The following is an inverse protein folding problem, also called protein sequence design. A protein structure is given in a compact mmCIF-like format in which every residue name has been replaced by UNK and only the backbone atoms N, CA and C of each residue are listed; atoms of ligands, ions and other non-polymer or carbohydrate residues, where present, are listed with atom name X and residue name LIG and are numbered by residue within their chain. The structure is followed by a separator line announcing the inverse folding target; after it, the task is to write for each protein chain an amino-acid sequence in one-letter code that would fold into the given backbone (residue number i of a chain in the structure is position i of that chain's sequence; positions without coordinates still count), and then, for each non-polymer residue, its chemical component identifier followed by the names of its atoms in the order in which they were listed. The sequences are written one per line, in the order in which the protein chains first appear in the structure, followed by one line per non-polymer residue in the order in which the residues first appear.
data_IF_006899727180
#
_entry.id   IF_006899727180
#
_cell.length_a   1.000
_cell.length_b   1.000
_cell.length_c   1.000
_cell.angle_alpha   90.00
_cell.angle_beta   90.00
_cell.angle_gamma   90.00
#
_symmetry.space_group_name_H-M   'P 1'
#
loop_
_entity.id
_entity.type
_entity.pdbx_description
1 polymer ?
#
# COMPACT_ATOMS: atom_id res chain seq x y z
N UNK A 1 -18.00 10.78 -13.29
CA UNK A 1 -16.52 10.46 -13.59
C UNK A 1 -15.94 9.28 -11.93
N UNK A 2 -16.09 7.89 -12.49
CA UNK A 2 -15.54 7.13 -11.51
C UNK A 2 -13.99 6.99 -11.22
N UNK A 3 -13.70 7.99 -9.57
CA UNK A 3 -12.33 7.73 -9.36
C UNK A 3 -12.20 6.65 -9.50
N UNK A 4 -10.88 5.94 -9.95
CA UNK A 4 -10.02 4.64 -10.80
C UNK A 4 -9.10 4.67 -9.49
N UNK A 5 -9.04 3.66 -8.75
CA UNK A 5 -7.92 3.06 -7.50
C UNK A 5 -7.27 2.50 -8.87
N UNK A 6 -5.70 2.74 -8.77
CA UNK A 6 -4.65 1.74 -9.41
C UNK A 6 -3.74 1.37 -8.22
N UNK A 7 -3.62 0.16 -8.12
CA UNK A 7 -2.75 -0.80 -7.09
C UNK A 7 -1.75 -1.45 -8.13
N UNK A 8 -0.11 -1.12 -7.84
CA UNK A 8 1.15 -2.02 -8.29
C UNK A 8 1.68 -2.13 -7.60
N UNK A 9 1.56 -3.37 -7.74
CA UNK A 9 2.88 -3.73 -6.82
C UNK A 9 4.68 -2.81 -7.56
N UNK A 10 5.10 -3.00 -5.94
CA UNK A 10 6.66 -2.19 -6.46
C UNK A 10 7.92 -2.64 -6.04
N UNK A 11 8.63 -3.08 -5.69
CA UNK A 11 9.98 -3.50 -5.13
C UNK A 11 10.49 -2.10 -4.22
N UNK A 12 10.63 -2.62 -3.22
CA UNK A 12 11.40 -1.55 -2.07
C UNK A 12 12.17 -0.87 -2.08
N UNK A 13 13.01 -1.29 -2.98
CA UNK A 13 14.27 -0.98 -3.65
C UNK A 13 14.29 0.67 -4.49
N UNK A 14 12.74 0.66 -5.22
CA UNK A 14 12.36 2.24 -5.82
C UNK A 14 12.16 3.01 -5.12
N UNK A 15 13.19 3.93 -6.45
CA UNK A 15 13.04 5.54 -5.26
C UNK A 15 11.40 5.85 -4.73
N UNK A 16 10.45 5.51 -5.56
CA UNK A 16 8.90 5.30 -4.65
C UNK A 16 8.63 5.02 -3.46
N UNK A 17 9.02 3.89 -3.41
CA UNK A 17 9.31 3.09 -2.26
C UNK A 17 10.04 3.49 -0.84
N UNK A 18 11.41 3.87 -1.18
CA UNK A 18 11.79 4.28 -0.48
C UNK A 18 11.33 6.27 -0.41
N UNK A 19 11.17 6.70 -0.43
CA UNK A 19 10.42 8.15 -0.26
C UNK A 19 9.21 7.68 0.33
N UNK A 20 8.39 6.71 0.17
CA UNK A 20 7.13 6.62 1.00
C UNK A 20 7.61 6.54 1.91
N UNK A 21 8.51 5.26 2.47
CA UNK A 21 9.16 4.89 3.94
C UNK A 21 10.07 5.51 4.75
N UNK A 22 10.60 6.07 3.75
CA UNK A 22 11.40 7.33 4.59
C UNK A 22 9.90 8.71 5.30
N UNK A 23 8.85 8.78 4.38
CA UNK A 23 8.13 9.87 5.16
C UNK A 23 7.06 8.94 5.84
N UNK A 24 7.10 7.86 6.35
CA UNK A 24 6.74 7.08 7.58
C UNK A 24 7.18 7.47 8.35
N UNK A 25 8.76 6.89 8.52
CA UNK A 25 9.80 6.71 9.50
C UNK A 25 9.81 7.93 10.16
N UNK A 26 9.99 9.40 9.81
CA UNK A 26 9.69 10.29 10.02
C UNK A 26 8.65 10.81 10.96
N UNK A 27 7.63 10.15 9.96
CA UNK A 27 5.89 10.24 11.37
C UNK A 27 6.29 8.96 12.74
N UNK A 28 6.90 8.04 12.64
CA UNK A 28 7.35 6.72 13.36
C UNK A 28 8.23 7.52 14.60
N UNK A 29 9.22 8.12 14.23
CA UNK A 29 9.93 8.92 15.24
C UNK A 29 9.23 9.49 16.28
N UNK A 30 8.00 10.15 16.23
CA UNK A 30 7.24 10.72 17.32
C UNK A 30 6.71 9.42 18.04
N UNK A 31 6.61 8.14 17.92
CA UNK A 31 5.78 7.01 18.75
C UNK A 31 6.71 5.41 18.49
N UNK A 32 7.08 5.36 19.75
CA UNK A 32 8.63 4.45 19.90
C UNK A 32 8.55 3.13 18.92
N UNK A 33 9.49 2.78 18.40
CA UNK A 33 9.89 1.95 17.22
C UNK A 33 9.69 0.31 18.14
N UNK A 34 8.92 0.10 17.13
CA UNK A 34 8.46 -1.87 16.99
C UNK A 34 9.51 -1.29 15.66
N UNK A 35 10.23 -2.27 15.74
CA UNK A 35 11.40 -3.20 14.82
C UNK A 35 10.66 -4.47 14.40
N UNK A 36 10.30 -3.94 13.17
CA UNK A 36 9.48 -5.46 12.46
C UNK A 36 11.00 -5.15 11.39
N UNK A 37 11.69 -6.60 11.83
CA UNK A 37 12.88 -6.78 10.72
C UNK A 37 12.36 -7.20 9.19
N UNK A 38 11.57 -6.22 8.42
CA UNK A 38 10.55 -6.21 7.04
C UNK A 38 11.60 -6.97 6.15
N UNK A 39 11.55 -8.42 6.21
CA UNK A 39 12.00 -8.99 5.16
C UNK A 39 11.06 -8.85 3.73
N UNK A 40 10.14 -7.92 3.58
CA UNK A 40 9.44 -7.47 2.45
C UNK A 40 10.41 -7.21 1.35
N UNK A 41 10.28 -7.97 -0.08
CA UNK A 41 10.73 -7.26 -0.65
C UNK A 41 9.95 -6.64 -1.66
N UNK A 42 8.63 -5.79 -1.60
CA UNK A 42 7.72 -5.47 -2.36
C UNK A 42 6.33 -4.72 -1.89
N UNK A 43 6.04 -3.85 -1.74
CA UNK A 43 4.51 -3.34 -1.31
C UNK A 43 3.82 -2.66 -2.53
N UNK A 44 2.55 -2.71 -2.33
CA UNK A 44 1.45 -2.32 -2.83
C UNK A 44 1.63 -0.81 -3.21
N UNK A 45 1.79 -0.08 -4.11
CA UNK A 45 1.75 1.43 -4.25
C UNK A 45 0.06 1.66 -4.89
N UNK A 46 -0.45 2.42 -3.76
CA UNK A 46 -1.92 3.02 -3.72
C UNK A 46 -2.03 3.88 -4.93
N UNK A 47 -2.45 4.02 -6.03
CA UNK A 47 -3.08 5.37 -6.63
C UNK A 47 -4.20 5.48 -7.17
N UNK A 48 -4.61 7.10 -6.75
CA UNK A 48 -5.84 7.32 -6.87
C UNK A 48 -5.99 8.87 -7.82
N UNK A 49 -6.51 8.72 -8.87
CA UNK A 49 -6.27 9.55 -9.74
C UNK A 49 -5.16 9.70 -10.00
N UNK A 50 -4.39 8.81 -10.55
CA UNK A 50 -2.74 8.71 -10.94
C UNK A 50 -1.71 9.26 -9.78
N UNK A 51 -2.57 10.12 -8.55
CA UNK A 51 -1.36 10.29 -7.41
C UNK A 51 -1.42 9.14 -6.73
N UNK A 52 0.10 9.03 -6.08
CA UNK A 52 0.30 8.02 -4.74
C UNK A 52 -0.28 9.07 -3.29
N UNK A 53 -1.02 7.94 -2.96
CA UNK A 53 -2.20 8.31 -2.02
C UNK A 53 -1.48 7.13 -0.63
N UNK A 54 -0.84 6.42 -0.94
CA UNK A 54 -0.66 5.15 0.43
C UNK A 54 -0.04 4.14 -0.25
N UNK A 55 0.50 3.07 0.86
CA UNK A 55 0.96 1.90 0.39
C UNK A 55 0.73 0.78 1.22
N UNK A 56 0.42 -0.72 0.65
CA UNK A 56 0.33 -1.32 2.04
C UNK A 56 1.46 -2.72 1.59
N UNK A 57 1.44 -3.38 3.12
CA UNK A 57 1.89 -4.04 3.23
C UNK A 57 1.27 -5.53 2.73
N UNK A 58 1.71 -6.75 2.39
CA UNK A 58 0.93 -7.69 2.25
C UNK A 58 1.75 -9.17 2.78
N UNK A 59 1.16 -10.35 2.68
CA UNK A 59 1.28 -11.62 2.01
C UNK A 59 1.03 -12.15 1.22
N UNK A 60 1.63 -12.77 0.78
CA UNK A 60 0.71 -14.18 -0.20
C UNK A 60 0.19 -15.10 0.44
N UNK A 61 -0.94 -15.36 0.09
CA UNK A 61 -2.13 -16.73 0.75
C UNK A 61 -1.93 -17.56 -0.48
N UNK A 62 -1.60 -19.08 -0.48
CA UNK A 62 -1.87 -20.18 -1.04
C UNK A 62 -1.41 -19.55 -2.68
N UNK A 63 -0.32 -19.03 -2.59
CA UNK A 63 0.69 -18.55 -4.00
C UNK A 63 -0.23 -17.40 -5.30
N UNK A 64 -1.28 -16.79 -4.41
CA UNK A 64 -2.58 -16.80 -5.61
C UNK A 64 -3.14 -15.67 -4.66
N UNK A 65 -3.37 -15.47 -3.61
CA UNK A 65 -4.29 -14.52 -3.17
C UNK A 65 -2.88 -13.77 -1.97
N UNK A 66 -3.64 -12.16 -2.23
CA UNK A 66 -2.83 -11.26 -1.28
C UNK A 66 -3.68 -10.74 -0.21
N UNK A 67 -2.60 -10.95 1.05
CA UNK A 67 -3.68 -10.15 2.24
C UNK A 67 -2.80 -9.01 3.02
N UNK A 68 -3.53 -8.15 2.77
CA UNK A 68 -3.33 -6.75 3.23
C UNK A 68 -2.62 -6.86 5.32
N UNK A 69 -1.06 -6.97 5.37
CA UNK A 69 -1.25 -6.66 6.83
C UNK A 69 -1.19 -5.16 7.38
N UNK A 70 -0.88 -4.11 6.48
CA UNK A 70 -1.02 -2.83 7.32
C UNK A 70 -1.03 -1.90 5.83
N UNK A 71 -1.85 -0.85 6.41
CA UNK A 71 -2.29 0.00 5.28
C UNK A 71 -1.43 1.72 5.58
N UNK A 72 -0.58 2.36 4.41
CA UNK A 72 0.18 3.42 5.41
C UNK A 72 -0.35 4.92 4.23
N UNK A 73 -1.47 5.36 5.01
CA UNK A 73 -1.59 7.22 3.76
C UNK A 73 -0.31 8.04 4.41
N UNK A 74 -0.42 8.66 3.25
CA UNK A 74 0.34 9.82 2.76
C UNK A 74 -0.49 11.06 3.73
N UNK A 75 0.54 11.88 4.03
CA UNK A 75 -0.11 13.34 4.47
C UNK A 75 -0.70 13.92 4.05
N UNK A 76 -1.19 13.78 2.64
CA UNK A 76 -1.78 14.84 1.65
C UNK A 76 -3.27 14.26 1.73
N UNK A 77 -3.67 13.54 2.21
CA UNK A 77 -5.07 13.03 2.55
C UNK A 77 -5.92 13.62 3.69
N UNK A 78 -6.98 14.88 3.20
CA UNK A 78 -7.52 15.73 4.80
C UNK A 78 -8.88 14.41 5.08
N UNK A 79 -8.87 14.22 6.94
CA UNK A 79 -9.83 13.60 6.99
C UNK A 79 -9.22 11.89 6.60
N UNK A 80 -8.03 11.72 7.57
CA UNK A 80 -7.38 10.60 7.46
C UNK A 80 -8.43 9.14 7.96
N UNK A 81 -9.08 9.48 8.69
CA UNK A 81 -10.24 8.04 9.14
C UNK A 81 -11.11 7.47 8.13
N UNK A 82 -12.03 8.25 7.76
CA UNK A 82 -12.84 8.13 6.33
C UNK A 82 -12.19 8.12 5.10
N UNK A 83 -11.17 8.12 5.06
CA UNK A 83 -10.89 8.48 3.80
C UNK A 83 -9.82 6.38 4.30
N UNK A 84 -9.27 6.16 4.85
CA UNK A 84 -9.06 4.86 5.77
C UNK A 84 -9.79 3.92 5.64
N UNK A 85 -11.07 4.31 6.12
CA UNK A 85 -12.52 3.36 6.05
C UNK A 85 -12.74 3.09 4.84
N UNK A 86 -12.97 3.91 3.90
CA UNK A 86 -13.13 3.99 2.40
C UNK A 86 -12.55 3.52 1.50
N UNK A 87 -10.88 3.50 1.60
CA UNK A 87 -10.22 2.86 1.13
C UNK A 87 -9.60 1.68 1.14
N UNK A 88 -9.67 1.34 2.37
CA UNK A 88 -9.27 -0.46 2.99
C UNK A 88 -10.50 -1.23 2.47
N UNK A 89 -11.93 -0.71 2.27
CA UNK A 89 -12.54 -1.13 1.63
C UNK A 89 -12.78 -1.46 0.43
N UNK A 90 -12.77 -0.63 -0.60
CA UNK A 90 -12.28 -0.47 -2.11
C UNK A 90 -10.92 -1.09 -2.21
N UNK A 91 -10.02 -1.11 -1.48
CA UNK A 91 -8.71 -1.90 -1.57
C UNK A 91 -8.72 -3.34 -1.53
N UNK A 92 -9.57 -3.86 -0.49
CA UNK A 92 -10.27 -5.32 -0.22
C UNK A 92 -11.29 -5.92 -1.33
N UNK A 93 -11.83 -5.00 -2.50
CA UNK A 93 -12.35 -5.32 -2.50
C UNK A 93 -11.96 -5.64 -4.09
N UNK A 94 -11.21 -4.54 -4.53
CA UNK A 94 -9.84 -4.85 -5.66
C UNK A 94 -8.97 -6.32 -5.90
N UNK A 95 -8.56 -6.50 -4.58
CA UNK A 95 -7.98 -7.69 -4.15
C UNK A 95 -8.30 -8.92 -4.25
N UNK A 96 -9.06 -8.73 -3.52
CA UNK A 96 -10.57 -10.22 -3.85
C UNK A 96 -10.75 -10.84 -5.60
N UNK A 97 -10.38 -9.49 -6.50
CA UNK A 97 -11.08 -9.69 -7.79
C UNK A 97 -9.63 -9.94 -9.22
N UNK A 98 -8.53 -9.45 -7.90
CA UNK A 98 -7.07 -9.55 -8.27
C UNK A 98 -6.11 -10.73 -8.02
N UNK A 99 -5.34 -11.79 -8.42
CA UNK A 99 -4.92 -12.49 -7.96
C UNK A 99 -3.15 -11.91 -8.41
N UNK A 100 -2.46 -12.72 -7.25
CA UNK A 100 -1.01 -11.77 -7.40
C UNK A 100 -0.61 -12.01 -8.52
N UNK A 101 -0.77 -13.05 -9.17
CA UNK A 101 0.12 -13.23 -10.75
C UNK A 101 -0.35 -12.13 -11.45
N UNK A 102 -1.69 -11.39 -11.62
CA UNK A 102 -2.43 -10.15 -12.35
C UNK A 102 -1.09 -8.99 -11.90
N UNK A 103 -1.01 -8.77 -10.34
CA UNK A 103 -0.27 -7.92 -9.75
C UNK A 103 1.50 -7.85 -10.59
N UNK A 104 1.83 -9.02 -10.78
CA UNK A 104 3.26 -9.57 -11.46
C UNK A 104 2.95 -9.11 -12.46
N UNK A 105 2.34 -9.35 -13.56
CA UNK A 105 2.28 -9.08 -14.86
C UNK A 105 1.84 -7.79 -15.46
N UNK A 106 1.16 -6.43 -14.20
CA UNK A 106 1.10 -5.45 -14.69
C UNK A 106 2.36 -5.00 -14.09
N UNK A 107 3.13 -5.46 -13.33
CA UNK A 107 4.63 -4.68 -12.83
C UNK A 107 5.57 -3.82 -14.32
#
# INVERSE_FOLDING_TARGET
MHKIINVKLTSIFSPICQTLLQEDAKRIKTQSEDQDTDNRTELLIIRLDGTIIGYATFDVIDDIHVNINSLHFRKIVKDHSLGEYWLSRQLNRYLRNNTYINFLLAS
#
